data_IF_352770401696
#
_entry.id   IF_352770401696
#
_cell.length_a   1.000
_cell.length_b   1.000
_cell.length_c   1.000
_cell.angle_alpha   90.00
_cell.angle_beta   90.00
_cell.angle_gamma   90.00
#
_symmetry.space_group_name_H-M   'P 1'
#
loop_
_entity.id
_entity.type
_entity.pdbx_description
1 polymer ?
#
# COMPACT_ATOMS: atom_id res chain seq x y z
N UNK A 1 11.68 13.43 -10.81
CA UNK A 1 12.27 13.52 -12.02
C UNK A 1 12.51 12.42 -12.88
N UNK A 2 11.46 11.81 -13.51
CA UNK A 2 11.50 10.40 -14.11
C UNK A 2 12.62 10.86 -15.05
N UNK A 3 13.41 9.52 -14.99
CA UNK A 3 14.97 9.65 -15.84
C UNK A 3 13.97 8.65 -17.41
N UNK A 4 14.31 9.48 -18.33
CA UNK A 4 14.46 9.05 -19.45
C UNK A 4 15.75 8.83 -20.05
N UNK A 5 15.83 7.77 -20.52
CA UNK A 5 16.65 6.56 -21.46
C UNK A 5 15.74 6.01 -22.10
N UNK A 6 16.62 6.14 -23.57
CA UNK A 6 15.61 5.66 -24.96
C UNK A 6 16.18 5.28 -26.12
N UNK A 7 15.89 4.99 -26.59
CA UNK A 7 15.88 4.22 -28.43
C UNK A 7 15.30 5.00 -29.37
N UNK A 8 16.16 6.07 -29.87
CA UNK A 8 15.91 6.71 -31.58
C UNK A 8 16.35 8.12 -31.49
N UNK A 9 16.93 7.95 -32.90
CA UNK A 9 18.39 9.40 -32.89
C UNK A 9 17.57 10.36 -32.37
N UNK A 10 17.33 11.21 -31.40
CA UNK A 10 16.56 12.44 -31.22
C UNK A 10 17.61 13.50 -30.31
N UNK A 11 17.11 14.53 -30.29
CA UNK A 11 17.53 15.59 -29.52
C UNK A 11 16.47 15.42 -28.46
N UNK A 12 17.02 15.57 -27.06
CA UNK A 12 16.20 15.70 -26.26
C UNK A 12 16.90 16.84 -25.27
N UNK A 13 16.00 17.95 -24.92
CA UNK A 13 16.15 18.75 -24.04
C UNK A 13 15.38 18.74 -22.34
N UNK A 14 16.35 18.63 -21.74
CA UNK A 14 15.61 18.79 -19.99
C UNK A 14 15.32 19.97 -19.94
N UNK A 15 13.76 20.40 -19.37
CA UNK A 15 12.92 21.45 -19.41
C UNK A 15 13.81 21.95 -17.91
N UNK A 16 14.44 21.59 -16.88
CA UNK A 16 14.94 21.95 -15.65
C UNK A 16 16.51 22.20 -15.58
N UNK A 17 17.09 22.35 -16.72
CA UNK A 17 18.11 22.40 -16.85
C UNK A 17 18.85 22.97 -18.09
N UNK A 18 17.90 23.21 -19.14
CA UNK A 18 18.18 23.78 -20.46
C UNK A 18 19.13 23.30 -21.08
N UNK A 19 19.71 21.90 -20.85
CA UNK A 19 20.72 21.28 -21.80
C UNK A 19 20.14 20.47 -22.76
N UNK A 20 20.71 20.45 -23.89
CA UNK A 20 20.43 19.64 -25.07
C UNK A 20 21.31 18.45 -25.51
N UNK A 21 20.97 17.24 -25.34
CA UNK A 21 21.88 16.08 -25.42
C UNK A 21 21.19 15.22 -27.34
N UNK A 22 22.13 14.53 -27.56
CA UNK A 22 22.56 14.08 -29.09
C UNK A 22 22.67 12.27 -28.59
N UNK A 23 21.25 11.41 -28.03
CA UNK A 23 21.47 9.98 -27.97
C UNK A 23 21.01 9.14 -28.81
N UNK A 24 21.76 8.41 -29.17
CA UNK A 24 21.35 6.83 -29.94
C UNK A 24 20.06 6.10 -29.69
N UNK A 25 20.14 5.94 -28.17
CA UNK A 25 19.50 5.33 -27.30
C UNK A 25 18.68 6.40 -26.36
N UNK A 26 17.57 6.18 -25.92
CA UNK A 26 16.55 6.73 -25.00
C UNK A 26 15.90 5.72 -24.16
N UNK A 27 16.15 5.39 -23.10
CA UNK A 27 15.16 4.69 -22.17
C UNK A 27 14.49 5.24 -21.79
N UNK A 28 12.73 4.75 -21.59
CA UNK A 28 12.01 5.44 -20.67
C UNK A 28 11.99 4.72 -19.15
N UNK A 29 12.24 5.78 -18.42
CA UNK A 29 12.68 4.72 -16.56
C UNK A 29 11.38 5.49 -16.15
N UNK A 30 10.39 5.68 -16.28
CA UNK A 30 9.44 6.72 -16.03
C UNK A 30 8.52 6.08 -14.49
N UNK A 31 8.86 4.55 -13.88
CA UNK A 31 8.49 4.39 -12.82
C UNK A 31 7.15 3.95 -12.73
N UNK A 32 6.84 3.28 -11.47
CA UNK A 32 5.29 3.13 -11.38
C UNK A 32 5.00 3.12 -10.08
N UNK A 33 3.61 3.21 -10.09
CA UNK A 33 2.48 3.44 -8.57
C UNK A 33 2.73 1.98 -7.91
N UNK A 34 4.05 1.66 -7.41
CA UNK A 34 4.01 0.80 -6.28
C UNK A 34 3.11 -0.22 -5.90
N UNK A 35 2.45 0.82 -5.01
CA UNK A 35 1.28 -0.15 -3.79
C UNK A 35 0.32 -0.02 -3.84
N UNK A 36 -0.46 0.68 -4.75
CA UNK A 36 -1.68 1.12 -5.16
C UNK A 36 -2.41 0.62 -6.56
N UNK A 37 -1.34 1.15 -7.03
CA UNK A 37 -1.40 1.08 -8.66
C UNK A 37 -1.91 -0.01 -9.26
N UNK A 38 -1.80 -1.60 -8.88
CA UNK A 38 -2.20 -2.62 -9.43
C UNK A 38 -3.85 -2.65 -8.91
N UNK A 39 -4.27 -2.00 -8.05
CA UNK A 39 -5.99 -2.21 -7.65
C UNK A 39 -6.83 -1.33 -7.65
N UNK A 40 -6.05 -0.07 -7.74
CA UNK A 40 -6.29 1.23 -8.81
C UNK A 40 -6.82 0.80 -10.22
N UNK A 41 -6.24 0.27 -10.51
CA UNK A 41 -6.43 -0.30 -12.25
C UNK A 41 -7.86 -0.68 -12.11
N UNK A 42 -8.60 -1.48 -11.19
CA UNK A 42 -9.47 -2.12 -11.30
C UNK A 42 -10.59 -1.42 -10.67
N UNK A 43 -12.36 -1.70 -11.26
CA UNK A 43 -13.30 -0.95 -10.74
C UNK A 43 -13.42 -2.15 -9.59
N UNK A 44 -13.07 -1.91 -8.64
CA UNK A 44 -13.15 -2.24 -7.24
C UNK A 44 -14.05 -1.54 -6.86
N UNK A 45 -15.44 -2.24 -5.83
CA UNK A 45 -16.12 -0.97 -5.32
C UNK A 45 -16.46 -1.50 -4.05
N UNK A 46 -16.63 -0.87 -3.12
CA UNK A 46 -16.85 -1.30 -1.57
C UNK A 46 -18.19 -1.36 -1.57
N UNK A 47 -18.81 -1.61 -0.44
CA UNK A 47 -20.31 -1.53 0.27
C UNK A 47 -21.07 -0.23 0.38
N UNK A 48 -20.29 0.69 0.09
CA UNK A 48 -20.69 2.42 -0.17
C UNK A 48 -21.20 2.88 -1.63
N UNK A 49 -20.58 1.81 -2.63
CA UNK A 49 -20.51 1.92 -3.77
C UNK A 49 -19.10 2.94 -4.50
N UNK A 50 -17.99 3.57 -3.00
CA UNK A 50 -17.01 4.15 -3.28
C UNK A 50 -15.90 3.07 -4.33
N UNK A 51 -15.14 3.51 -5.19
CA UNK A 51 -13.95 2.84 -5.64
C UNK A 51 -12.92 2.90 -4.59
N UNK A 52 -12.07 1.96 -5.07
CA UNK A 52 -10.72 1.58 -3.84
C UNK A 52 -9.91 2.60 -4.41
N UNK A 53 -10.09 3.36 -5.50
CA UNK A 53 -9.23 4.45 -6.38
C UNK A 53 -9.73 5.75 -5.73
N UNK A 54 -11.33 6.59 -6.00
CA UNK A 54 -11.26 7.38 -5.30
C UNK A 54 -11.05 6.87 -3.62
N UNK A 55 -11.54 5.95 -2.93
CA UNK A 55 -10.90 5.49 -1.33
C UNK A 55 -9.35 6.25 -0.80
N UNK A 56 -8.55 5.92 -1.60
CA UNK A 56 -6.84 5.93 -1.98
C UNK A 56 -6.70 7.11 -2.70
N UNK A 57 -7.69 7.97 -2.54
CA UNK A 57 -7.22 9.29 -3.31
C UNK A 57 -6.63 10.28 -2.58
N UNK A 58 -6.73 10.23 -1.24
CA UNK A 58 -6.45 11.22 -0.22
C UNK A 58 -5.31 10.53 0.44
N UNK A 59 -5.34 9.02 0.70
CA UNK A 59 -4.75 8.48 1.77
C UNK A 59 -4.65 7.36 1.81
N UNK A 60 -4.11 6.25 1.56
CA UNK A 60 -3.97 4.95 0.85
C UNK A 60 -4.03 4.02 2.61
N UNK A 61 -5.18 3.85 3.07
CA UNK A 61 -5.12 3.57 4.51
C UNK A 61 -5.31 1.68 3.87
N UNK A 62 -4.85 1.34 5.20
CA UNK A 62 -5.72 -0.80 5.36
C UNK A 62 -5.58 -1.10 6.63
N UNK A 63 -6.29 -1.94 7.15
CA UNK A 63 -5.28 -2.60 8.29
C UNK A 63 -4.54 -3.88 8.14
N UNK A 64 -3.46 -3.50 8.91
CA UNK A 64 -2.33 -4.56 8.80
C UNK A 64 -1.75 -4.67 7.01
N UNK A 65 -1.94 -3.74 6.20
CA UNK A 65 -2.04 -4.37 4.70
C UNK A 65 -2.66 -5.77 4.26
N UNK A 66 -3.50 -6.29 4.57
CA UNK A 66 -4.31 -6.79 4.76
C UNK A 66 -5.96 -7.31 4.26
N UNK A 67 -6.79 -5.81 4.99
CA UNK A 67 -7.93 -5.93 4.40
C UNK A 67 -8.21 -3.94 4.56
N UNK A 68 -9.24 -3.58 4.09
CA UNK A 68 -9.66 -2.32 3.82
C UNK A 68 -10.97 -2.12 3.89
N UNK A 69 -11.43 -1.17 5.40
CA UNK A 69 -12.65 -0.49 5.63
C UNK A 69 -13.70 -0.74 4.76
N UNK A 70 -14.92 -0.20 4.47
CA UNK A 70 -15.89 -0.45 3.52
C UNK A 70 -16.07 -1.55 2.28
N UNK A 71 -14.18 -2.58 2.25
CA UNK A 71 -14.25 -3.28 1.46
C UNK A 71 -14.41 -4.93 2.03
N UNK A 72 -15.90 -4.74 2.40
CA UNK A 72 -15.78 -6.36 2.93
C UNK A 72 -15.51 -7.63 1.66
N UNK A 73 -14.90 -9.14 2.69
CA UNK A 73 -14.39 -9.86 1.58
C UNK A 73 -13.47 -9.74 0.57
N UNK A 74 -12.46 -8.24 0.90
CA UNK A 74 -11.66 -8.38 0.38
C UNK A 74 -10.29 -8.00 1.42
N UNK A 75 -9.18 -8.82 0.76
CA UNK A 75 -8.09 -8.99 1.45
C UNK A 75 -7.06 -8.92 0.07
N UNK A 76 -5.90 -8.36 0.87
CA UNK A 76 -4.02 -7.94 -0.20
C UNK A 76 -3.47 -8.59 0.71
N UNK A 77 -2.46 -8.90 0.29
CA UNK A 77 -1.36 -9.73 0.11
C UNK A 77 -0.20 -8.04 0.38
N UNK A 78 0.30 -7.63 1.05
CA UNK A 78 1.43 -6.68 1.06
C UNK A 78 1.01 -5.22 0.88
N UNK A 79 0.00 -4.68 1.14
CA UNK A 79 -1.01 -3.90 0.86
C UNK A 79 -0.43 -2.67 1.30
N UNK A 80 -0.89 -1.53 1.21
CA UNK A 80 -0.39 0.06 1.81
C UNK A 80 -0.31 -0.73 3.22
N UNK A 81 0.46 0.11 3.81
CA UNK A 81 0.97 0.05 5.68
C UNK A 81 1.26 -1.62 5.62
N UNK A 82 1.71 -2.20 4.83
CA UNK A 82 2.29 -3.40 5.47
C UNK A 82 3.81 -2.91 5.79
N UNK A 83 4.79 -3.76 5.88
CA UNK A 83 6.28 -3.44 5.75
C UNK A 83 6.85 -4.07 4.95
N UNK A 84 8.24 -3.16 4.19
CA UNK A 84 9.20 -2.91 3.49
C UNK A 84 10.06 -3.98 4.28
N UNK A 85 9.90 -5.37 4.21
CA UNK A 85 10.55 -6.25 4.65
C UNK A 85 11.23 -7.52 3.68
N UNK A 86 11.32 -9.03 4.10
CA UNK A 86 11.70 -9.96 3.14
C UNK A 86 9.59 -10.22 2.94
N UNK A 87 9.81 -9.99 1.00
CA UNK A 87 8.30 -10.28 0.75
C UNK A 87 8.09 -11.68 1.32
N UNK A 88 8.80 -12.86 0.71
CA UNK A 88 8.32 -14.09 0.93
C UNK A 88 7.88 -14.23 2.20
N UNK A 89 8.64 -14.06 3.59
CA UNK A 89 8.09 -13.85 4.64
C UNK A 89 7.10 -13.23 4.68
N UNK A 90 7.17 -12.06 4.37
CA UNK A 90 5.50 -10.97 4.77
C UNK A 90 4.49 -11.34 4.15
N UNK A 91 4.39 -12.00 2.89
CA UNK A 91 3.64 -12.44 2.20
C UNK A 91 2.58 -14.03 2.55
N UNK A 92 3.81 -15.03 3.36
CA UNK A 92 3.53 -15.91 4.05
C UNK A 92 2.81 -15.76 4.92
N UNK A 93 3.06 -14.93 6.01
CA UNK A 93 2.01 -13.91 6.85
C UNK A 93 0.85 -13.24 6.92
N UNK A 94 0.78 -13.08 6.07
CA UNK A 94 0.06 -11.78 5.23
C UNK A 94 -1.31 -13.45 5.09
N UNK A 95 -0.83 -14.18 4.33
CA UNK A 95 -1.15 -15.46 3.52
C UNK A 95 -2.06 -16.26 4.64
N UNK A 96 -1.17 -16.47 6.01
CA UNK A 96 -1.55 -17.52 7.14
C UNK A 96 -2.98 -16.51 7.74
N UNK A 97 -2.62 -15.33 8.11
CA UNK A 97 -3.68 -14.50 8.53
C UNK A 97 -5.22 -14.22 8.05
N UNK A 98 -4.82 -14.62 6.40
CA UNK A 98 -5.86 -14.70 5.49
C UNK A 98 -6.87 -16.17 5.96
N UNK A 99 -5.93 -16.91 5.96
CA UNK A 99 -6.20 -18.09 5.66
C UNK A 99 -7.31 -18.71 7.47
N UNK A 100 -6.56 -18.03 8.28
CA UNK A 100 -7.23 -18.29 9.52
C UNK A 100 -8.68 -17.18 9.68
N UNK A 101 -8.93 -16.46 9.39
CA UNK A 101 -9.89 -15.41 9.04
C UNK A 101 -10.99 -16.16 8.58
N UNK A 102 -10.30 -17.07 6.70
CA UNK A 102 -11.68 -17.67 6.00
C UNK A 102 -12.03 -18.95 6.78
N UNK A 103 -10.74 -19.35 7.33
CA UNK A 103 -11.61 -20.42 8.63
C UNK A 103 -12.20 -20.49 9.07
N UNK A 104 -12.02 -19.07 10.27
CA UNK A 104 -13.07 -18.72 11.28
C UNK A 104 -14.90 -18.40 10.63
N UNK A 105 -14.69 -17.81 9.20
CA UNK A 105 -15.81 -17.86 8.69
C UNK A 105 -16.33 -18.79 8.12
N UNK A 106 -15.92 -20.42 8.32
CA UNK A 106 -16.59 -21.75 7.33
C UNK A 106 -17.13 -22.22 9.26
N UNK A 107 -15.93 -22.33 9.89
CA UNK A 107 -16.22 -22.60 11.16
C UNK A 107 -17.50 -22.29 11.39
N UNK A 108 -17.54 -20.76 11.76
CA UNK A 108 -18.72 -20.62 12.69
C UNK A 108 -19.80 -20.00 11.82
N UNK A 109 -19.82 -20.51 10.12
CA UNK A 109 -20.82 -20.20 9.48
C UNK A 109 -20.94 -18.79 9.00
N UNK A 110 -20.46 -18.01 9.61
CA UNK A 110 -20.18 -16.32 8.90
C UNK A 110 -20.17 -16.55 7.05
N UNK A 111 -20.44 -15.58 6.73
CA UNK A 111 -20.61 -14.93 4.89
C UNK A 111 -19.70 -13.74 4.56
N UNK A 112 -19.86 -12.97 5.83
CA UNK A 112 -19.35 -11.40 5.72
C UNK A 112 -17.98 -11.63 6.30
N UNK A 113 -16.99 -11.19 5.74
CA UNK A 113 -15.97 -10.40 6.94
C UNK A 113 -15.98 -8.80 6.11
N UNK A 114 -16.52 -7.98 7.58
CA UNK A 114 -16.17 -6.65 7.55
C UNK A 114 -15.05 -5.67 8.03
N UNK A 115 -14.09 -5.42 7.67
CA UNK A 115 -12.88 -4.53 7.96
C UNK A 115 -13.54 -3.45 8.85
N UNK A 116 -13.08 -3.17 9.81
CA UNK A 116 -13.64 -2.28 11.04
C UNK A 116 -13.01 -0.49 10.64
N UNK A 117 -14.20 0.78 10.12
CA UNK A 117 -13.42 1.75 10.38
C UNK A 117 -12.44 2.32 11.44
N UNK A 118 -12.48 2.08 12.09
CA UNK A 118 -11.89 2.69 13.84
C UNK A 118 -10.95 1.62 13.73
N UNK A 119 -10.46 0.30 13.49
CA UNK A 119 -9.45 0.03 13.06
C UNK A 119 -8.51 -0.03 12.21
N UNK A 120 -9.12 0.25 11.24
CA UNK A 120 -8.45 1.26 10.17
C UNK A 120 -7.29 2.27 10.53
N UNK A 121 -8.30 3.52 11.04
CA UNK A 121 -8.07 4.85 11.81
C UNK A 121 -6.50 4.17 12.58
N UNK A 122 -7.11 3.67 13.64
CA UNK A 122 -5.90 3.13 14.69
C UNK A 122 -5.01 2.58 14.11
N UNK A 123 -4.95 1.80 12.99
CA UNK A 123 -3.53 1.21 12.32
C UNK A 123 -2.72 1.99 11.70
N UNK A 124 -3.27 2.98 10.89
CA UNK A 124 -2.69 4.10 10.22
C UNK A 124 -2.07 5.15 10.72
N UNK A 125 -2.94 5.52 12.14
CA UNK A 125 -2.09 6.18 13.02
C UNK A 125 -0.73 5.67 13.65
N UNK A 126 -0.88 4.58 13.81
CA UNK A 126 0.63 3.84 14.37
C UNK A 126 1.34 4.16 13.45
N UNK A 127 1.18 3.43 12.03
CA UNK A 127 1.97 4.02 10.89
C UNK A 127 2.26 4.81 10.99
N UNK A 128 1.28 5.87 11.21
CA UNK A 128 1.64 7.53 10.67
C UNK A 128 3.09 7.70 12.12
N UNK A 129 2.58 7.70 12.79
CA UNK A 129 3.50 7.59 14.68
C UNK A 129 5.02 7.33 14.58
N UNK A 130 5.16 6.24 13.81
CA UNK A 130 6.65 5.71 13.46
C UNK A 130 7.49 6.50 12.52
N UNK A 131 6.72 6.23 11.70
CA UNK A 131 7.18 6.97 9.97
C UNK A 131 7.58 8.23 10.20
N UNK A 132 7.47 8.93 11.32
CA UNK A 132 7.52 10.23 12.11
C UNK A 132 9.32 10.45 12.46
N UNK A 133 9.19 9.15 13.39
CA UNK A 133 10.84 8.43 13.31
C UNK A 133 11.61 7.87 12.87
N UNK A 134 11.29 8.55 11.57
CA UNK A 134 12.49 7.74 10.80
C UNK A 134 12.95 8.65 9.81
N UNK A 135 13.71 8.61 9.16
CA UNK A 135 14.57 9.62 7.99
C UNK A 135 13.86 9.23 6.93
N UNK A 136 12.62 8.66 6.51
CA UNK A 136 11.38 8.74 5.68
C UNK A 136 10.56 9.57 5.69
N UNK A 137 10.10 10.58 7.19
CA UNK A 137 9.51 11.83 7.00
C UNK A 137 10.06 12.72 5.92
N UNK A 138 11.07 12.49 5.43
CA UNK A 138 11.51 13.92 3.89
C UNK A 138 11.35 12.66 2.89
N UNK A 139 10.81 12.12 2.52
CA UNK A 139 10.52 11.22 1.49
C UNK A 139 9.97 11.77 0.28
N UNK A 140 9.12 12.97 0.48
CA UNK A 140 8.25 13.59 -0.27
C UNK A 140 9.38 14.63 -1.09
N UNK A 141 10.57 15.20 -0.12
CA UNK A 141 11.03 16.06 -0.81
C UNK A 141 12.49 15.87 -1.86
N UNK A 142 12.50 14.49 -2.13
CA UNK A 142 13.01 13.46 -2.70
C UNK A 142 12.22 12.44 -3.73
N UNK A 143 11.15 12.81 -3.69
CA UNK A 143 10.07 12.28 -4.47
C UNK A 143 9.82 10.06 -4.93
N UNK A 144 10.30 10.15 -3.38
CA UNK A 144 10.32 8.83 -2.93
C UNK A 144 9.16 8.49 -3.48
N UNK A 145 9.25 7.35 -3.84
CA UNK A 145 8.08 6.26 -4.81
C UNK A 145 7.75 5.26 -3.27
N UNK A 146 8.52 5.41 -2.40
CA UNK A 146 8.01 4.75 -0.70
C UNK A 146 6.71 5.41 -0.27
N UNK A 147 6.75 7.04 -0.55
CA UNK A 147 5.84 7.54 -0.22
C UNK A 147 4.50 8.10 -1.23
N UNK A 148 4.46 7.24 -2.39
CA UNK A 148 3.81 7.99 -3.34
C UNK A 148 4.07 8.89 -4.28
N UNK A 149 5.06 9.66 -3.63
CA UNK A 149 5.98 10.86 -4.27
C UNK A 149 6.34 10.97 -5.38
N UNK A 150 6.79 10.09 -6.03
CA UNK A 150 6.85 9.92 -7.85
C UNK A 150 6.10 10.03 -8.42
N UNK A 151 4.90 9.69 -8.17
CA UNK A 151 3.36 10.18 -9.17
C UNK A 151 3.19 11.69 -8.79
N UNK A 152 3.06 11.99 -10.22
CA UNK A 152 1.92 13.34 -10.67
C UNK A 152 0.80 13.48 -10.09
N UNK A 153 0.56 14.65 -9.74
CA UNK A 153 -0.90 15.24 -8.71
C UNK A 153 -1.68 14.19 -7.40
N UNK A 154 -0.20 13.34 -7.47
CA UNK A 154 -0.53 12.42 -5.69
C UNK A 154 0.13 13.31 -4.64
N UNK A 155 -0.58 13.30 -3.58
CA UNK A 155 -0.06 13.51 -2.20
C UNK A 155 1.05 12.51 -1.72
N UNK A 156 2.00 12.80 -1.47
CA UNK A 156 2.82 11.94 -0.53
C UNK A 156 1.99 11.51 0.73
N UNK A 157 2.15 10.04 0.30
CA UNK A 157 1.41 9.10 2.27
C UNK A 157 2.54 8.35 2.08
N UNK A 158 1.92 7.97 3.51
CA UNK A 158 2.62 6.36 5.00
C UNK A 158 2.19 5.20 4.04
N UNK A 159 2.80 5.09 3.12
CA UNK A 159 2.44 3.06 2.32
C UNK A 159 3.01 2.57 3.31
N UNK A 160 4.21 2.89 4.10
CA UNK A 160 4.82 1.37 4.71
C UNK A 160 4.99 1.25 5.80
N UNK A 161 4.71 0.13 6.76
CA UNK A 161 4.95 0.26 8.07
C UNK A 161 6.31 -0.02 8.50
N UNK A 162 7.12 1.12 9.26
CA UNK A 162 8.60 0.86 9.33
C UNK A 162 8.95 0.34 10.76
N UNK A 163 7.89 -0.32 12.07
CA UNK A 163 7.77 -0.61 13.12
C UNK A 163 8.60 -2.04 13.15
N UNK A 164 9.31 -2.59 12.27
CA UNK A 164 9.86 -4.40 12.16
C UNK A 164 8.95 -4.68 11.75
N UNK A 165 9.66 -6.30 11.12
CA UNK A 165 8.86 -6.95 10.33
C UNK A 165 8.39 -8.03 11.62
N UNK A 166 9.13 -8.26 12.86
CA UNK A 166 8.84 -9.24 14.01
C UNK A 166 7.84 -8.84 14.98
N UNK A 167 7.75 -7.36 14.84
CA UNK A 167 6.79 -6.54 15.74
C UNK A 167 5.34 -6.86 14.95
N UNK A 168 5.27 -6.81 13.56
CA UNK A 168 4.17 -7.04 12.43
C UNK A 168 3.75 -7.88 12.52
N UNK A 169 4.90 -9.40 12.97
CA UNK A 169 4.40 -10.65 12.61
C UNK A 169 3.45 -11.10 13.90
N UNK A 170 3.74 -10.43 14.76
CA UNK A 170 3.45 -11.14 16.46
C UNK A 170 1.89 -10.16 16.41
N UNK A 171 1.80 -9.09 15.81
CA UNK A 171 0.66 -8.55 15.87
C UNK A 171 -0.65 -9.05 15.03
N UNK A 172 0.19 -9.28 13.39
CA UNK A 172 -0.93 -10.22 13.14
C UNK A 172 -0.86 -11.39 13.55
N UNK A 173 -0.37 -12.23 14.28
CA UNK A 173 -0.83 -13.52 15.50
C UNK A 173 -1.61 -13.19 16.50
N UNK A 174 -1.67 -11.92 16.86
CA UNK A 174 -2.02 -11.10 18.52
C UNK A 174 -3.88 -11.07 17.48
N UNK A 175 -3.74 -10.83 17.12
CA UNK A 175 -5.30 -10.55 15.91
C UNK A 175 -6.34 -11.83 15.88
N UNK A 176 -5.29 -12.92 15.64
CA UNK A 176 -6.06 -14.01 15.37
C UNK A 176 -6.08 -14.83 16.82
N UNK A 177 -4.77 -14.65 17.83
CA UNK A 177 -5.12 -15.47 18.80
C UNK A 177 -6.54 -14.69 19.46
N UNK A 178 -7.09 -13.38 19.63
CA UNK A 178 -7.72 -11.98 19.81
C UNK A 178 -9.60 -12.71 19.46
N UNK A 179 -8.64 -13.60 18.14
CA UNK A 179 -10.80 -13.21 17.15
C UNK A 179 -10.73 -12.69 16.25
N UNK A 180 -9.94 -11.84 15.89
CA UNK A 180 -9.78 -10.64 14.65
C UNK A 180 -10.73 -9.67 15.21
N UNK A 181 -10.55 -8.63 16.18
CA UNK A 181 -10.92 -7.74 16.78
C UNK A 181 -11.31 -6.27 15.97
N UNK A 182 -10.68 -6.82 14.57
CA UNK A 182 -10.53 -5.64 13.72
C UNK A 182 -11.81 -5.79 12.59
N UNK A 183 -12.08 -6.69 12.48
CA UNK A 183 -13.38 -7.18 11.72
C UNK A 183 -14.41 -7.57 12.49
N UNK A 184 -15.28 -7.37 11.40
CA UNK A 184 -16.83 -7.75 12.27
C UNK A 184 -17.31 -8.81 11.51
N UNK A 185 -17.50 -10.25 11.93
CA UNK A 185 -18.58 -10.95 11.05
C UNK A 185 -20.17 -11.18 11.05
N UNK A 186 -20.27 -12.08 9.99
CA UNK A 186 -21.71 -11.83 9.92
C UNK A 186 -22.11 -13.26 9.12
#
# INVERSE_FOLDING_TARGET
MPWVVGLNQGIYSSPSIGDTFDFDIIILATGFQAYTGALEAFDIRGKSGTTIKDKWEVESKSIMGVCISDFPNLFTITGPQAPFANLPTSIEQNALWISDCIKKMEDEGYSLCEPLIDAEEEWSAHVSEIHKQTLMDVGDQVHSWMMGANIENKNSRVLIYFGGAGVYYDRLRESVNNGFPEVSFR
#
